data_IF_207486986545
#
_entry.id   IF_207486986545
#
_cell.length_a   1.000
_cell.length_b   1.000
_cell.length_c   1.000
_cell.angle_alpha   90.00
_cell.angle_beta   90.00
_cell.angle_gamma   90.00
#
_symmetry.space_group_name_H-M   'P 1'
#
loop_
_entity.id
_entity.type
_entity.pdbx_description
1 polymer ?
#
# COMPACT_ATOMS: atom_id res chain seq x y z
N UNK A 1 -8.68 -28.08 10.75
CA UNK A 1 -8.17 -29.22 11.78
C UNK A 1 -9.14 -30.36 11.71
N UNK A 2 -8.76 -31.52 12.26
CA UNK A 2 -9.69 -32.62 12.16
C UNK A 2 -11.02 -32.18 13.06
N UNK A 3 -10.66 -31.74 13.99
CA UNK A 3 -11.58 -31.08 15.00
C UNK A 3 -12.41 -30.21 14.39
N UNK A 4 -12.84 -29.50 13.30
CA UNK A 4 -12.78 -28.15 12.58
C UNK A 4 -14.49 -29.09 11.56
N UNK A 5 -14.22 -29.81 11.26
CA UNK A 5 -15.02 -30.70 10.27
C UNK A 5 -16.69 -31.06 11.60
N UNK A 6 -16.51 -31.27 13.43
CA UNK A 6 -17.47 -31.34 13.48
C UNK A 6 -18.02 -29.82 13.92
N UNK A 7 -17.26 -29.06 14.20
CA UNK A 7 -17.45 -27.55 15.00
C UNK A 7 -16.80 -26.67 14.50
N UNK A 8 -17.01 -25.50 14.58
CA UNK A 8 -16.34 -24.24 13.70
C UNK A 8 -15.42 -23.23 14.95
N UNK A 9 -14.28 -24.36 15.47
CA UNK A 9 -14.28 -23.94 17.10
C UNK A 9 -12.57 -22.86 16.57
N UNK A 10 -12.00 -23.31 15.52
CA UNK A 10 -11.05 -22.65 15.43
C UNK A 10 -10.80 -21.34 14.37
N UNK A 11 -12.01 -20.66 14.53
CA UNK A 11 -11.51 -19.16 13.58
C UNK A 11 -11.52 -18.71 12.42
N UNK A 12 -10.87 -20.06 11.93
CA UNK A 12 -10.57 -20.31 10.37
C UNK A 12 -11.57 -20.26 9.51
N UNK A 13 -12.90 -19.92 9.81
CA UNK A 13 -14.13 -19.94 8.56
C UNK A 13 -14.04 -21.11 8.29
N UNK A 14 -14.14 -22.45 9.04
CA UNK A 14 -14.50 -23.65 8.28
C UNK A 14 -15.91 -23.87 8.56
N UNK A 15 -16.79 -24.26 7.52
CA UNK A 15 -18.12 -24.48 7.67
C UNK A 15 -17.85 -26.12 7.91
N UNK A 16 -18.54 -26.68 9.43
CA UNK A 16 -19.25 -27.96 10.07
C UNK A 16 -20.01 -28.76 8.49
N UNK A 17 -19.77 -30.08 8.66
CA UNK A 17 -20.25 -30.94 7.67
C UNK A 17 -21.72 -31.32 7.73
N UNK A 18 -22.47 -31.25 6.76
CA UNK A 18 -23.94 -31.07 7.00
C UNK A 18 -24.11 -32.54 7.01
N UNK A 19 -24.45 -32.97 8.47
CA UNK A 19 -24.90 -34.47 9.03
C UNK A 19 -25.43 -35.08 7.89
N UNK A 20 -26.64 -34.19 7.62
CA UNK A 20 -28.09 -34.68 7.00
C UNK A 20 -27.50 -34.98 5.61
N UNK A 21 -27.08 -34.47 5.01
CA UNK A 21 -26.50 -34.44 3.31
C UNK A 21 -24.95 -35.54 2.98
N UNK A 22 -24.38 -35.70 4.25
CA UNK A 22 -23.86 -37.18 4.22
C UNK A 22 -24.52 -38.03 4.29
N UNK A 23 -25.29 -38.15 5.27
CA UNK A 23 -26.04 -39.54 5.47
C UNK A 23 -26.90 -39.95 3.85
N UNK A 24 -27.56 -38.71 3.46
CA UNK A 24 -28.37 -39.00 1.97
C UNK A 24 -26.90 -39.13 1.20
N UNK A 25 -26.18 -38.93 1.15
CA UNK A 25 -25.13 -39.08 -0.10
C UNK A 25 -24.48 -40.73 0.31
N UNK A 26 -24.37 -41.03 1.15
CA UNK A 26 -23.77 -42.72 1.60
C UNK A 26 -25.59 -43.64 1.67
N UNK A 27 -26.21 -43.20 1.91
CA UNK A 27 -27.29 -44.12 1.24
C UNK A 27 -27.55 -44.24 -0.40
N UNK A 28 -27.41 -42.98 -1.15
CA UNK A 28 -26.79 -43.52 -2.30
C UNK A 28 -26.02 -44.20 -2.89
N UNK A 29 -24.97 -43.81 -2.54
CA UNK A 29 -23.62 -44.85 -2.72
C UNK A 29 -23.83 -46.05 -2.58
N UNK A 30 -24.50 -46.41 -1.67
CA UNK A 30 -24.94 -47.90 -1.11
C UNK A 30 -26.23 -48.49 -1.85
N UNK A 31 -27.01 -47.54 -3.04
CA UNK A 31 -27.91 -47.64 -4.05
C UNK A 31 -29.31 -48.18 -3.01
N UNK A 32 -29.18 -47.31 -1.72
CA UNK A 32 -30.39 -47.91 -0.75
C UNK A 32 -31.65 -46.46 -1.30
N UNK A 33 -31.21 -45.40 -1.64
CA UNK A 33 -31.70 -44.50 -2.95
C UNK A 33 -31.55 -44.01 -4.01
N UNK A 34 -32.40 -43.75 -5.35
CA UNK A 34 -31.56 -43.53 -6.35
C UNK A 34 -31.33 -42.16 -6.49
N UNK A 35 -29.92 -41.93 -6.94
CA UNK A 35 -29.86 -40.16 -7.60
C UNK A 35 -30.92 -39.71 -8.02
N UNK A 36 -32.37 -39.76 -8.48
CA UNK A 36 -33.31 -39.52 -9.28
C UNK A 36 -34.29 -38.62 -7.97
N UNK A 37 -34.46 -39.35 -7.04
CA UNK A 37 -35.24 -39.49 -5.94
C UNK A 37 -34.53 -38.25 -4.88
N UNK A 38 -33.21 -38.51 -4.77
CA UNK A 38 -32.59 -37.17 -4.26
C UNK A 38 -32.63 -35.77 -4.72
N UNK A 39 -33.17 -35.54 -5.96
CA UNK A 39 -32.91 -34.97 -6.64
C UNK A 39 -35.02 -34.04 -6.47
N UNK A 40 -35.54 -34.96 -6.76
CA UNK A 40 -36.89 -34.61 -6.63
C UNK A 40 -37.45 -34.36 -5.17
N UNK A 41 -36.91 -34.67 -4.40
CA UNK A 41 -36.89 -34.29 -2.84
C UNK A 41 -37.17 -32.43 -2.19
N UNK A 42 -36.33 -32.17 -3.40
CA UNK A 42 -35.84 -30.60 -3.53
C UNK A 42 -37.32 -29.24 -2.97
N UNK A 43 -38.29 -30.07 -4.17
CA UNK A 43 -39.42 -29.47 -4.06
C UNK A 43 -40.25 -29.47 -2.97
N UNK A 44 -40.37 -29.49 -2.17
CA UNK A 44 -40.88 -29.77 -1.09
C UNK A 44 -40.65 -29.44 0.42
N UNK A 45 -39.60 -28.50 0.54
CA UNK A 45 -39.79 -28.04 2.10
C UNK A 45 -40.22 -26.91 2.31
N UNK A 46 -41.08 -26.94 2.93
CA UNK A 46 -41.61 -25.39 4.04
C UNK A 46 -40.72 -24.53 4.31
N UNK A 47 -41.16 -23.72 2.93
CA UNK A 47 -40.10 -21.90 3.46
C UNK A 47 -40.24 -21.57 4.91
N UNK A 48 -38.79 -21.79 5.69
CA UNK A 48 -39.44 -21.18 6.89
C UNK A 48 -39.03 -19.90 6.74
N UNK A 49 -39.65 -18.94 7.40
CA UNK A 49 -39.39 -16.80 7.03
C UNK A 49 -38.28 -17.23 7.05
N UNK A 50 -37.27 -16.29 6.32
CA UNK A 50 -36.16 -15.55 6.28
C UNK A 50 -35.67 -15.27 7.56
N UNK A 51 -34.38 -15.98 7.41
CA UNK A 51 -33.77 -15.45 9.38
C UNK A 51 -33.59 -13.84 9.20
N UNK A 52 -34.30 -13.16 10.17
CA UNK A 52 -33.86 -11.75 10.23
C UNK A 52 -32.66 -11.42 9.66
N UNK A 53 -32.56 -10.62 8.61
CA UNK A 53 -31.32 -9.99 8.15
C UNK A 53 -30.03 -10.14 8.68
N UNK A 54 -29.23 -10.86 8.66
CA UNK A 54 -28.03 -10.82 9.23
C UNK A 54 -27.00 -10.19 8.95
N UNK A 55 -26.75 -9.20 10.02
CA UNK A 55 -25.72 -8.02 9.79
C UNK A 55 -24.67 -8.55 8.67
N UNK A 56 -25.31 -8.27 7.59
CA UNK A 56 -24.44 -8.68 6.42
C UNK A 56 -22.68 -8.08 6.75
N UNK A 57 -22.06 -8.84 7.16
CA UNK A 57 -20.27 -8.21 7.76
C UNK A 57 -20.48 -7.05 5.90
N UNK A 58 -20.22 -5.98 7.15
CA UNK A 58 -19.44 -4.58 5.81
C UNK A 58 -18.58 -5.32 5.54
N UNK A 59 -18.67 -5.14 3.81
CA UNK A 59 -17.63 -5.46 3.13
C UNK A 59 -16.54 -4.16 3.17
N UNK A 60 -15.91 -4.36 4.52
CA UNK A 60 -14.63 -3.44 4.54
C UNK A 60 -13.87 -2.90 3.49
N UNK A 61 -13.88 -2.12 2.58
CA UNK A 61 -13.30 -1.98 1.65
C UNK A 61 -12.13 -1.89 1.80
N UNK A 62 -11.06 -2.44 0.85
CA UNK A 62 -9.60 -2.28 1.38
C UNK A 62 -9.52 -1.44 1.83
N UNK A 63 -8.52 -0.64 2.30
CA UNK A 63 -7.67 0.37 2.35
C UNK A 63 -7.90 1.47 1.42
N UNK A 64 -7.35 2.65 1.33
CA UNK A 64 -7.27 3.65 0.46
C UNK A 64 -5.46 4.10 0.95
N UNK A 65 -4.65 3.49 0.42
CA UNK A 65 -3.00 3.75 0.12
C UNK A 65 -2.74 4.60 -0.70
N UNK A 66 -2.44 5.49 -0.42
CA UNK A 66 -1.92 6.50 -1.25
C UNK A 66 -0.04 6.59 -1.11
N UNK A 67 0.17 6.19 -2.40
CA UNK A 67 2.11 6.38 -2.23
C UNK A 67 1.74 7.72 -3.18
N UNK A 68 3.02 7.92 -2.63
CA UNK A 68 3.36 10.01 -2.82
C UNK A 68 4.64 10.34 -2.96
N UNK A 69 5.02 11.01 -3.62
CA UNK A 69 6.46 11.59 -3.75
C UNK A 69 6.42 13.13 -4.32
N UNK A 70 7.12 14.10 -4.43
CA UNK A 70 7.14 15.50 -4.79
C UNK A 70 8.94 15.88 -5.71
N UNK A 71 8.58 16.62 -6.18
CA UNK A 71 9.87 17.64 -6.58
C UNK A 71 9.60 19.14 -6.40
N UNK A 72 11.15 19.75 -6.18
CA UNK A 72 10.78 20.76 -6.11
C UNK A 72 11.00 21.84 -6.62
N UNK A 73 10.84 23.31 -6.95
CA UNK A 73 11.14 24.79 -7.62
C UNK A 73 12.51 25.14 -7.39
N UNK A 74 13.17 24.65 -6.13
CA UNK A 74 14.53 25.35 -5.43
C UNK A 74 15.25 24.21 -4.76
N UNK A 75 16.40 24.17 -5.30
CA UNK A 75 17.33 23.25 -4.62
C UNK A 75 17.38 23.76 -3.04
N UNK A 76 18.16 22.83 -2.11
CA UNK A 76 18.28 22.90 -0.63
C UNK A 76 19.35 24.58 -0.76
N UNK A 77 20.60 24.89 -1.68
CA UNK A 77 21.32 25.59 -1.86
C UNK A 77 20.72 27.01 -1.94
N UNK A 78 19.24 27.15 -2.85
CA UNK A 78 19.02 27.90 -3.24
C UNK A 78 18.23 28.85 -1.85
N UNK A 79 17.46 27.85 -1.14
CA UNK A 79 16.77 28.22 0.36
C UNK A 79 17.86 28.23 1.53
N UNK A 80 18.74 28.18 1.35
CA UNK A 80 19.79 28.19 2.00
C UNK A 80 20.03 27.30 3.06
N UNK A 81 19.47 25.97 2.75
CA UNK A 81 19.88 24.77 3.37
C UNK A 81 18.69 23.97 3.49
N UNK A 82 18.50 22.64 4.18
CA UNK A 82 17.62 21.81 4.09
C UNK A 82 16.69 22.02 5.47
N UNK A 83 16.71 23.04 5.98
CA UNK A 83 16.25 23.69 7.19
C UNK A 83 15.16 24.14 6.65
N UNK A 84 15.21 25.43 5.79
CA UNK A 84 14.59 26.12 5.22
C UNK A 84 13.55 25.01 3.66
N UNK A 85 13.56 23.93 3.84
CA UNK A 85 12.37 23.08 2.56
C UNK A 85 11.32 23.76 2.33
N UNK A 86 10.55 24.84 3.36
CA UNK A 86 9.22 25.17 3.02
C UNK A 86 9.59 26.09 2.12
N UNK A 87 10.49 26.72 1.88
CA UNK A 87 10.62 27.77 1.04
C UNK A 87 10.81 27.37 -0.59
N UNK A 88 11.04 25.96 -0.86
CA UNK A 88 11.44 25.11 -1.88
C UNK A 88 10.59 24.95 -2.90
N UNK A 89 9.15 25.10 -2.48
CA UNK A 89 8.41 25.52 -3.60
C UNK A 89 7.87 24.18 -4.72
N UNK A 90 6.74 23.56 -4.51
CA UNK A 90 6.28 22.38 -5.35
C UNK A 90 6.51 22.39 -6.76
N UNK A 91 7.18 21.63 -7.41
CA UNK A 91 7.22 21.82 -9.25
C UNK A 91 5.97 20.87 -9.67
N UNK A 92 6.39 20.11 -8.97
CA UNK A 92 5.20 18.74 -9.20
C UNK A 92 4.65 18.19 -7.86
N UNK A 93 4.19 17.48 -7.84
CA UNK A 93 3.95 15.98 -7.00
C UNK A 93 3.23 15.54 -7.90
N UNK A 94 3.50 13.59 -7.26
CA UNK A 94 2.38 13.22 -7.82
C UNK A 94 2.20 11.98 -6.58
N UNK A 95 0.50 10.84 -6.91
CA UNK A 95 0.44 10.18 -5.79
C UNK A 95 -0.27 8.77 -6.91
N UNK A 96 -0.32 8.18 -6.41
CA UNK A 96 -0.96 6.39 -6.73
C UNK A 96 -2.10 6.42 -5.69
N UNK A 97 -3.13 5.84 -6.45
CA UNK A 97 -4.38 5.70 -5.40
C UNK A 97 -4.61 3.93 -5.50
N UNK A 98 -5.09 3.82 -4.21
CA UNK A 98 -4.66 2.01 -4.32
C UNK A 98 -6.14 1.76 -4.96
N UNK A 99 -7.33 2.44 -4.63
CA UNK A 99 -8.80 2.35 -4.61
C UNK A 99 -8.82 2.67 -5.89
N UNK A 100 -8.52 3.63 -6.66
CA UNK A 100 -9.09 4.25 -8.33
C UNK A 100 -8.03 3.45 -9.11
N UNK A 101 -7.15 2.65 -8.21
CA UNK A 101 -5.81 2.51 -9.54
C UNK A 101 -5.18 3.07 -10.47
N UNK A 102 -5.23 4.47 -10.20
CA UNK A 102 -4.47 5.68 -11.00
C UNK A 102 -3.43 6.09 -10.73
N UNK A 103 -2.91 6.79 -11.38
CA UNK A 103 -1.77 8.56 -10.89
C UNK A 103 -1.87 9.23 -11.09
N UNK A 104 -2.33 10.10 -10.42
CA UNK A 104 -2.50 11.13 -10.48
C UNK A 104 -1.02 12.69 -10.19
N UNK A 105 -1.06 13.68 -11.07
CA UNK A 105 -0.16 14.48 -10.94
C UNK A 105 -0.44 15.94 -10.58
N UNK A 106 -0.49 16.53 -9.76
CA UNK A 106 -0.24 17.72 -9.71
C UNK A 106 0.65 18.93 -9.42
N UNK A 107 0.59 20.39 -10.20
CA UNK A 107 1.53 21.34 -9.95
C UNK A 107 1.52 22.38 -8.29
N UNK A 108 2.11 23.12 -8.69
CA UNK A 108 1.79 24.03 -6.89
C UNK A 108 0.20 25.07 -7.34
N UNK A 109 -0.33 24.86 -8.36
CA UNK A 109 -1.85 25.67 -8.01
C UNK A 109 -2.55 24.19 -8.06
N UNK A 110 -2.46 22.90 -7.83
CA UNK A 110 -3.25 21.74 -7.60
C UNK A 110 -3.03 21.65 -6.06
N UNK A 111 -1.95 22.01 -5.54
CA UNK A 111 -2.13 21.67 -3.87
C UNK A 111 -3.14 21.61 -3.33
N UNK A 112 -4.26 22.26 -3.04
CA UNK A 112 -5.54 22.27 -2.53
C UNK A 112 -6.17 20.75 -2.57
N UNK A 113 -6.02 20.53 -3.63
CA UNK A 113 -6.56 19.34 -4.24
C UNK A 113 -6.06 18.25 -3.93
N UNK A 114 -4.43 18.24 -3.68
CA UNK A 114 -3.13 17.21 -3.25
C UNK A 114 -3.61 16.87 -2.19
N UNK A 115 -3.34 18.18 -1.26
CA UNK A 115 -3.88 17.87 0.39
C UNK A 115 -5.06 17.27 0.87
N UNK A 116 -6.19 17.48 -0.23
CA UNK A 116 -7.53 16.77 0.33
C UNK A 116 -7.24 15.40 -0.47
N UNK A 117 -6.63 14.68 -1.55
CA UNK A 117 -6.06 13.14 -1.59
C UNK A 117 -5.45 12.47 -0.46
N UNK A 118 -4.59 13.84 0.33
CA UNK A 118 -3.49 13.10 1.25
C UNK A 118 -4.56 12.75 2.23
N UNK A 119 -5.06 13.70 2.63
CA UNK A 119 -6.33 13.63 3.87
C UNK A 119 -7.49 12.61 3.97
N UNK A 120 -7.80 12.36 2.96
CA UNK A 120 -8.57 11.28 2.89
C UNK A 120 -8.00 9.66 2.09
N UNK A 121 -7.11 9.15 2.34
CA UNK A 121 -6.31 8.32 2.55
C UNK A 121 -6.02 7.37 3.95
N UNK A 122 -6.43 6.77 4.05
CA UNK A 122 -6.14 5.51 5.59
C UNK A 122 -4.48 5.03 6.01
N UNK A 123 -3.76 5.41 4.64
CA UNK A 123 -2.63 5.16 4.94
C UNK A 123 -1.43 5.61 3.32
N UNK A 124 -0.92 7.03 4.25
CA UNK A 124 0.01 7.72 3.19
C UNK A 124 1.47 6.80 3.11
N UNK A 125 2.19 6.40 2.04
CA UNK A 125 3.03 5.73 1.71
C UNK A 125 4.24 6.49 1.62
N UNK A 126 5.39 7.24 1.75
CA UNK A 126 6.19 7.86 0.92
C UNK A 126 7.50 7.46 1.29
N UNK A 127 8.57 7.92 0.83
CA UNK A 127 10.33 7.94 1.11
C UNK A 127 10.96 9.04 1.38
N UNK A 128 11.11 8.91 2.69
CA UNK A 128 11.61 10.03 3.56
C UNK A 128 10.39 11.78 3.59
N UNK A 129 9.11 11.17 3.27
CA UNK A 129 8.20 12.04 2.81
C UNK A 129 7.60 13.01 4.73
N UNK A 130 8.09 12.50 5.80
CA UNK A 130 7.44 13.00 7.03
C UNK A 130 8.73 14.32 7.34
N UNK A 131 10.18 13.97 6.55
CA UNK A 131 10.97 14.75 6.76
C UNK A 131 11.38 15.62 5.71
N UNK A 132 10.82 15.83 5.03
CA UNK A 132 11.24 16.50 3.18
C UNK A 132 9.60 16.84 2.91
N UNK A 133 9.22 15.92 2.53
CA UNK A 133 7.74 16.40 1.43
C UNK A 133 6.89 17.10 2.45
N UNK A 134 6.73 16.63 3.54
CA UNK A 134 5.35 17.41 4.40
C UNK A 134 6.10 18.54 4.65
N UNK A 135 7.41 18.92 4.63
CA UNK A 135 7.83 20.25 5.01
C UNK A 135 8.04 21.19 4.12
N UNK A 136 7.74 20.38 2.88
CA UNK A 136 7.52 21.46 1.31
C UNK A 136 6.30 21.92 1.50
N UNK A 137 5.30 20.95 1.39
CA UNK A 137 3.66 20.95 1.86
C UNK A 137 3.63 22.06 2.47
N UNK A 138 4.38 21.97 3.87
CA UNK A 138 3.72 23.17 4.89
C UNK A 138 4.09 24.72 4.88
N UNK A 139 4.58 24.84 3.58
CA UNK A 139 4.84 26.29 2.97
C UNK A 139 2.73 26.37 2.71
N UNK A 140 2.29 25.29 2.30
CA UNK A 140 0.45 25.74 1.57
C UNK A 140 -0.12 25.36 2.55
N UNK A 141 -0.24 25.05 3.83
CA UNK A 141 -1.00 24.64 4.51
C UNK A 141 -0.44 24.73 6.12
N UNK A 142 -1.49 25.10 6.93
CA UNK A 142 -1.46 25.38 8.60
C UNK A 142 -2.21 23.78 8.95
N UNK A 143 -2.40 23.01 8.27
CA UNK A 143 -2.72 21.66 8.93
C UNK A 143 -1.34 20.97 9.34
N UNK A 144 -1.76 20.27 10.09
CA UNK A 144 -0.44 19.33 10.93
C UNK A 144 -0.17 18.34 9.96
N UNK A 145 0.60 18.00 9.24
CA UNK A 145 0.66 16.59 8.27
C UNK A 145 1.27 15.42 8.64
N UNK A 146 1.98 15.59 10.02
CA UNK A 146 2.16 14.53 10.86
C UNK A 146 2.04 14.18 11.52
N UNK A 147 -0.08 14.44 11.76
CA UNK A 147 -1.07 13.76 11.66
C UNK A 147 -1.41 12.62 11.14
N UNK A 148 -0.91 13.02 9.50
CA UNK A 148 -1.53 11.88 8.72
C UNK A 148 -1.21 10.30 9.03
N UNK A 149 -1.91 9.39 9.02
CA UNK A 149 -1.60 8.02 9.23
C UNK A 149 -0.49 7.81 8.00
N UNK A 150 0.79 7.91 7.96
CA UNK A 150 2.08 7.39 7.08
C UNK A 150 2.80 6.68 7.60
N UNK A 151 3.69 5.70 6.48
CA UNK A 151 5.05 5.23 6.67
C UNK A 151 5.36 5.54 6.01
N UNK A 152 6.37 5.63 6.57
CA UNK A 152 7.75 6.41 5.58
C UNK A 152 8.63 5.05 5.86
N UNK A 153 8.88 4.84 4.41
CA UNK A 153 9.90 4.11 4.09
C UNK A 153 11.40 4.03 4.29
N UNK A 154 12.27 5.46 4.32
CA UNK A 154 12.77 5.74 4.84
C UNK A 154 13.36 5.86 6.70
N UNK A 155 12.21 6.04 7.33
CA UNK A 155 12.18 6.44 8.53
C UNK A 155 12.35 4.86 9.19
N UNK A 156 11.49 4.13 8.59
CA UNK A 156 11.59 2.72 8.98
C UNK A 156 13.28 1.77 8.73
N UNK A 157 13.74 1.96 7.57
CA UNK A 157 15.13 1.30 7.36
C UNK A 157 16.08 2.13 8.24
N UNK A 158 15.80 3.45 8.40
CA UNK A 158 16.87 4.31 9.60
C UNK A 158 17.26 3.90 10.75
N UNK A 159 15.73 3.58 11.12
CA UNK A 159 15.34 3.18 12.77
C UNK A 159 16.17 1.59 12.92
N UNK A 160 16.07 0.57 11.67
CA UNK A 160 16.46 -0.82 11.90
C UNK A 160 18.03 -0.83 11.89
N UNK A 161 18.39 -0.24 10.86
CA UNK A 161 19.63 -0.14 10.37
C UNK A 161 20.74 0.95 11.32
N UNK A 162 20.71 2.07 11.70
CA UNK A 162 21.12 2.91 12.68
C UNK A 162 21.38 3.96 10.93
N UNK A 163 21.26 3.45 9.72
CA UNK A 163 21.59 4.50 8.80
C UNK A 163 20.81 4.62 8.00
N UNK A 164 21.05 5.58 7.04
CA UNK A 164 19.94 6.10 5.68
C UNK A 164 20.66 5.22 4.55
N UNK A 165 19.37 4.31 3.76
CA UNK A 165 19.44 3.80 2.61
C UNK A 165 18.94 5.20 1.51
N UNK A 166 19.60 4.91 0.34
CA UNK A 166 18.64 5.96 -0.95
C UNK A 166 17.41 5.17 -1.49
N UNK A 167 16.47 5.93 -2.11
CA UNK A 167 15.54 4.79 -2.45
C UNK A 167 16.15 4.46 -3.93
N UNK A 168 16.69 4.66 -4.55
CA UNK A 168 17.49 4.33 -5.55
C UNK A 168 18.38 3.00 -5.63
N UNK A 169 19.02 2.79 -4.19
CA UNK A 169 19.73 1.90 -3.88
C UNK A 169 19.01 0.40 -3.05
N UNK A 170 18.02 1.10 -2.55
CA UNK A 170 17.03 -0.05 -2.25
C UNK A 170 16.30 -0.69 -3.31
N UNK A 171 15.84 0.32 -4.48
CA UNK A 171 14.96 -0.03 -5.90
C UNK A 171 16.14 -1.51 -6.33
N UNK A 172 17.36 -1.29 -6.36
CA UNK A 172 18.45 -1.40 -7.64
C UNK A 172 18.19 -3.07 -6.68
N UNK A 173 18.61 -3.16 -6.00
CA UNK A 173 19.33 -4.03 -4.74
C UNK A 173 18.18 -5.00 -4.34
N UNK A 174 16.44 -4.22 -3.95
CA UNK A 174 15.36 -5.58 -3.73
C UNK A 174 14.48 -5.64 -5.04
N UNK A 175 14.27 -4.87 -6.11
CA UNK A 175 13.64 -5.11 -6.96
C UNK A 175 14.51 -5.63 -8.39
N UNK A 176 15.39 -5.42 -8.28
CA UNK A 176 16.15 -5.59 -9.67
C UNK A 176 16.25 -4.12 -10.49
N UNK A 177 15.49 -3.05 -10.49
CA UNK A 177 15.30 -2.16 -11.13
C UNK A 177 16.35 -1.13 -11.35
N UNK A 178 16.96 -0.68 -12.25
CA UNK A 178 18.30 -0.06 -12.80
C UNK A 178 17.64 1.87 -12.88
N UNK A 179 18.53 2.18 -12.57
CA UNK A 179 18.39 3.81 -12.30
C UNK A 179 18.03 4.58 -13.51
N UNK A 180 16.70 5.73 -13.34
CA UNK A 180 16.22 6.74 -14.57
C UNK A 180 16.14 7.70 -13.61
N UNK A 181 17.32 8.41 -14.13
CA UNK A 181 17.66 10.02 -13.50
C UNK A 181 17.88 10.33 -12.13
N UNK A 182 18.62 11.23 -11.56
CA UNK A 182 19.11 11.81 -10.54
C UNK A 182 18.75 12.79 -10.23
N UNK A 183 18.04 13.28 -9.11
CA UNK A 183 17.44 14.15 -8.83
C UNK A 183 17.94 16.03 -9.07
N UNK A 184 19.52 15.78 -8.95
CA UNK A 184 20.08 16.95 -9.46
C UNK A 184 19.21 17.14 -11.36
N UNK A 185 18.77 15.94 -11.63
CA UNK A 185 18.18 16.37 -13.26
C UNK A 185 16.91 16.73 -13.32
N UNK A 186 16.09 16.93 -11.80
CA UNK A 186 14.67 17.24 -11.79
C UNK A 186 14.53 18.38 -11.73
N UNK A 187 15.51 19.20 -10.57
CA UNK A 187 15.72 20.91 -10.76
C UNK A 187 16.29 21.06 -12.43
N UNK A 188 16.98 20.61 -12.82
CA UNK A 188 17.18 20.91 -14.06
C UNK A 188 16.16 20.90 -14.93
N UNK A 189 15.42 19.90 -15.52
CA UNK A 189 14.35 19.98 -16.25
C UNK A 189 13.39 20.74 -15.45
N UNK A 190 13.00 20.80 -14.40
CA UNK A 190 12.15 22.42 -14.19
C UNK A 190 12.47 23.99 -14.62
N UNK A 191 13.69 23.89 -14.37
CA UNK A 191 13.92 25.28 -14.98
C UNK A 191 14.11 25.33 -16.55
N UNK A 192 14.58 24.46 -17.39
CA UNK A 192 14.03 24.06 -18.64
C UNK A 192 12.56 24.18 -19.27
N UNK A 193 11.71 23.87 -18.67
CA UNK A 193 10.34 24.23 -18.64
C UNK A 193 9.90 22.17 -19.17
N UNK A 194 10.24 21.36 -18.89
CA UNK A 194 10.11 19.80 -19.47
C UNK A 194 9.24 18.87 -18.40
N UNK A 195 8.30 19.81 -18.13
CA UNK A 195 7.29 19.36 -16.96
C UNK A 195 7.17 17.79 -17.45
N UNK A 196 6.56 17.46 -18.48
CA UNK A 196 6.48 15.82 -18.87
C UNK A 196 7.69 15.13 -18.10
N UNK A 197 8.86 15.41 -18.87
CA UNK A 197 10.08 14.33 -18.10
C UNK A 197 10.25 14.61 -16.55
N UNK A 198 9.76 15.34 -16.43
CA UNK A 198 9.62 15.67 -14.48
C UNK A 198 8.69 14.95 -14.13
N UNK A 199 7.42 15.06 -14.62
CA UNK A 199 6.03 14.54 -14.04
C UNK A 199 6.49 12.85 -14.15
N UNK A 200 6.98 12.04 -15.21
CA UNK A 200 7.39 11.00 -15.64
C UNK A 200 8.64 10.51 -14.36
N UNK A 201 9.52 11.52 -14.21
CA UNK A 201 10.56 10.90 -13.32
C UNK A 201 9.93 10.99 -11.41
N UNK A 202 9.38 11.71 -11.22
CA UNK A 202 8.49 11.59 -9.89
C UNK A 202 7.36 10.55 -9.96
N UNK A 203 6.81 10.13 -10.89
CA UNK A 203 5.52 9.27 -11.05
C UNK A 203 6.85 8.14 -11.08
N UNK A 204 8.27 7.35 -11.49
CA UNK A 204 8.84 6.16 -11.44
C UNK A 204 9.05 6.28 -9.66
N UNK A 205 9.54 7.58 -8.95
CA UNK A 205 9.58 7.34 -7.75
C UNK A 205 8.49 6.90 -6.73
N UNK A 206 7.35 7.12 -7.26
CA UNK A 206 6.09 6.34 -6.61
C UNK A 206 5.92 5.43 -7.05
N UNK A 207 5.42 4.77 -8.70
CA UNK A 207 5.86 3.82 -8.37
C UNK A 207 7.36 2.82 -7.75
N UNK A 208 8.41 2.92 -7.89
CA UNK A 208 9.32 2.14 -7.14
C UNK A 208 8.76 2.05 -5.68
N UNK A 209 8.70 3.37 -4.73
CA UNK A 209 8.61 3.84 -3.36
C UNK A 209 7.39 2.66 -3.28
N UNK A 210 6.21 2.71 -4.39
CA UNK A 210 4.90 1.64 -3.90
C UNK A 210 5.45 0.03 -3.91
N UNK A 211 5.75 -0.12 -5.05
CA UNK A 211 6.84 -1.85 -5.44
C UNK A 211 7.75 -1.83 -4.04
N UNK A 212 8.46 -1.04 -3.42
CA UNK A 212 9.59 -1.71 -1.87
C UNK A 212 8.62 -1.60 -1.31
N UNK A 213 7.41 -0.92 -1.12
CA UNK A 213 6.60 -1.16 0.10
C UNK A 213 5.62 -2.56 0.11
N UNK A 214 5.47 -2.72 -1.24
CA UNK A 214 4.70 -4.17 -1.34
C UNK A 214 5.21 -5.49 -1.58
N UNK A 215 6.41 -5.34 -1.71
CA UNK A 215 7.68 -6.26 -1.35
C UNK A 215 7.59 -6.09 -0.13
N UNK A 216 7.94 -5.68 1.11
CA UNK A 216 8.33 -5.66 2.12
C UNK A 216 7.31 -5.86 2.79
N UNK A 217 5.48 -6.14 2.28
CA UNK A 217 4.32 -6.53 2.91
C UNK A 217 4.81 -7.95 2.46
N UNK A 218 4.61 -8.17 1.03
CA UNK A 218 4.66 -9.65 0.79
C UNK A 218 5.86 -10.74 0.99
N UNK A 219 7.07 -10.14 1.12
CA UNK A 219 8.07 -11.07 1.15
C UNK A 219 8.98 -11.00 2.85
N UNK A 220 8.66 -9.97 3.44
CA UNK A 220 9.00 -9.64 4.64
C UNK A 220 10.43 -9.51 4.95
N UNK A 221 10.96 -8.45 3.80
CA UNK A 221 12.96 -8.01 3.40
C UNK A 221 12.65 -7.59 2.64
N UNK A 222 13.37 -5.61 2.74
CA UNK A 222 14.23 -5.53 1.83
C UNK A 222 15.72 -6.14 1.63
N UNK A 223 16.08 -5.34 0.41
CA UNK A 223 17.73 -5.84 0.26
C UNK A 223 18.44 -4.72 0.22
N UNK A 224 19.36 -5.13 0.60
CA UNK A 224 20.75 -3.45 -0.06
C UNK A 224 21.87 -4.05 0.19
N UNK A 225 22.91 -3.80 -0.04
CA UNK A 225 24.50 -3.49 -0.31
C UNK A 225 25.26 -2.73 0.36
N UNK A 226 26.33 -3.54 1.61
CA UNK A 226 26.93 -2.73 2.22
C UNK A 226 28.02 -2.70 1.83
N UNK A 227 28.45 -1.15 2.16
CA UNK A 227 29.18 -0.23 1.43
C UNK A 227 30.73 -0.73 1.75
N UNK A 228 30.86 -0.87 2.81
CA UNK A 228 32.02 -1.86 3.25
C UNK A 228 32.79 -2.75 2.32
N UNK A 229 31.59 -4.24 2.40
CA UNK A 229 32.09 -5.20 2.16
C UNK A 229 31.65 -5.75 0.57
N UNK A 230 30.89 -4.67 0.35
CA UNK A 230 30.12 -4.91 -1.35
C UNK A 230 28.76 -6.21 -1.16
N UNK A 231 28.99 -7.01 0.06
CA UNK A 231 28.14 -7.93 0.26
C UNK A 231 26.35 -7.56 1.12
N UNK A 232 25.77 -7.96 -0.21
CA UNK A 232 24.50 -8.30 -0.80
C UNK A 232 23.83 -8.69 0.75
N UNK A 233 22.88 -7.81 1.29
CA UNK A 233 22.05 -8.21 2.79
C UNK A 233 20.25 -7.94 2.60
N UNK A 234 19.74 -8.71 3.52
CA UNK A 234 18.75 -8.87 3.60
C UNK A 234 18.31 -8.20 4.97
N UNK A 235 17.44 -6.99 4.95
CA UNK A 235 16.82 -6.46 5.89
C UNK A 235 15.55 -7.00 6.25
N UNK A 236 15.55 -7.66 7.22
CA UNK A 236 14.20 -8.63 7.83
C UNK A 236 13.31 -7.17 7.86
N UNK A 237 11.83 -7.19 7.36
CA UNK A 237 10.67 -6.26 7.62
C UNK A 237 9.73 -7.38 8.33
N UNK A 238 8.80 -6.30 9.05
CA UNK A 238 7.40 -6.64 9.95
C UNK A 238 6.51 -6.23 9.74
N UNK A 239 6.55 -5.46 8.58
CA UNK A 239 5.39 -4.69 8.24
C UNK A 239 3.70 -5.26 7.69
N UNK A 240 2.82 -5.00 8.03
CA UNK A 240 1.79 -5.52 8.22
C UNK A 240 0.47 -4.60 8.13
N UNK A 241 -0.36 -4.37 6.77
CA UNK A 241 -1.23 -3.92 6.24
C UNK A 241 -2.23 -3.33 7.34
N UNK A 242 -2.71 -4.13 8.12
CA UNK A 242 -3.69 -4.14 9.51
C UNK A 242 -2.98 -3.17 10.57
N UNK A 243 -2.10 -3.52 10.69
CA UNK A 243 -1.37 -2.28 11.85
C UNK A 243 -0.96 -1.21 11.50
N UNK A 244 -0.89 -0.91 10.16
CA UNK A 244 -0.21 -0.01 10.00
C UNK A 244 -1.91 1.36 9.40
N UNK A 245 -2.38 0.59 8.90
CA UNK A 245 -3.86 1.65 8.86
C UNK A 245 -4.63 1.33 10.14
N UNK A 246 -4.59 0.57 11.27
CA UNK A 246 -5.25 0.72 12.89
C UNK A 246 -6.66 -0.33 12.61
#
# INVERSE_FOLDING_TARGET
>A
CPSCIHSPKCGNGNKPLDKSAAVLIMEGLLGRISFGEIVASRDQGAESPPPPPQPVPEQRHAPRIVYFDLETRKSAQEVGGWNNAHLMGISVAVLYDSRERRFEAFQEKDVDRLLERLSHADLVVGFNVKRFDYRVLGAYTGQDLLALPTFDILEDVHRRLGFRLGLDHLACETLGRGKTADGLQALAWFRQGEMEMLTRYCREDVVVTRDLFLHGLEKGHLVYREKKTGRRLRLAVDWNLDDLVG
#
